data_IF_715791393828
#
_entry.id   IF_715791393828
#
_cell.length_a   1.000
_cell.length_b   1.000
_cell.length_c   1.000
_cell.angle_alpha   90.00
_cell.angle_beta   90.00
_cell.angle_gamma   90.00
#
_symmetry.space_group_name_H-M   'P 1'
#
loop_
_entity.id
_entity.type
_entity.pdbx_description
1 polymer ?
#
# COMPACT_ATOMS: atom_id res chain seq x y z
N UNK A 1 -17.12 39.75 -9.03
CA UNK A 1 -16.91 38.16 -8.94
C UNK A 1 -16.34 37.02 -9.81
N UNK A 2 -15.12 36.48 -9.63
CA UNK A 2 -14.56 35.69 -10.22
C UNK A 2 -15.88 34.40 -10.58
N UNK A 3 -16.24 34.57 -12.07
CA UNK A 3 -16.96 33.01 -11.91
C UNK A 3 -15.71 32.33 -12.57
N UNK A 4 -16.01 31.20 -11.63
CA UNK A 4 -15.37 29.80 -12.02
C UNK A 4 -16.25 28.72 -12.82
N UNK A 5 -16.05 28.11 -14.09
CA UNK A 5 -16.62 26.89 -14.00
C UNK A 5 -16.04 25.64 -13.68
N UNK A 6 -16.69 24.64 -13.67
CA UNK A 6 -16.67 23.27 -13.79
C UNK A 6 -16.76 21.80 -14.30
N UNK A 7 -15.87 20.88 -14.70
CA UNK A 7 -15.84 19.58 -15.10
C UNK A 7 -15.95 18.95 -14.43
N UNK A 8 -16.94 17.30 -14.69
CA UNK A 8 -16.19 16.31 -14.20
C UNK A 8 -16.18 15.30 -15.04
N UNK A 9 -15.14 14.46 -15.16
CA UNK A 9 -14.78 13.82 -16.31
C UNK A 9 -14.16 12.10 -15.61
N UNK A 10 -14.08 11.42 -16.71
CA UNK A 10 -13.88 9.73 -16.20
C UNK A 10 -12.71 9.49 -16.38
N UNK A 11 -11.86 8.54 -15.54
CA UNK A 11 -10.38 8.23 -15.36
C UNK A 11 -10.75 6.57 -14.75
N UNK A 12 -9.61 6.04 -15.12
CA UNK A 12 -9.61 4.99 -14.71
C UNK A 12 -9.86 4.48 -13.09
N UNK A 13 -9.64 5.13 -12.22
CA UNK A 13 -8.94 5.39 -11.31
C UNK A 13 -11.04 6.31 -10.35
N UNK A 14 -11.70 6.53 -11.32
CA UNK A 14 -12.97 6.97 -10.91
C UNK A 14 -13.06 8.59 -11.52
N UNK A 15 -14.50 9.00 -10.99
CA UNK A 15 -14.22 10.17 -11.93
C UNK A 15 -13.87 11.49 -11.10
N UNK A 16 -13.18 12.31 -11.89
CA UNK A 16 -12.65 13.57 -11.58
C UNK A 16 -13.23 14.70 -11.61
N UNK A 17 -12.55 15.92 -11.11
CA UNK A 17 -12.98 16.89 -11.27
C UNK A 17 -12.10 17.65 -12.06
N UNK A 18 -12.60 18.88 -12.43
CA UNK A 18 -11.54 20.31 -12.81
C UNK A 18 -12.05 21.42 -12.24
N UNK A 19 -11.77 22.60 -12.26
CA UNK A 19 -12.23 23.71 -12.04
C UNK A 19 -11.49 24.94 -12.32
N UNK A 20 -12.05 25.99 -13.39
CA UNK A 20 -10.84 26.54 -14.29
C UNK A 20 -11.24 28.16 -13.74
N UNK A 21 -10.49 29.40 -13.99
CA UNK A 21 -11.26 31.06 -13.77
C UNK A 21 -10.70 31.03 -15.14
N UNK A 22 -10.70 32.76 -15.03
CA UNK A 22 -10.17 33.24 -16.31
C UNK A 22 -8.99 33.15 -16.67
N UNK A 23 -7.94 33.19 -15.46
CA UNK A 23 -6.81 32.80 -15.67
C UNK A 23 -5.76 31.72 -15.72
N UNK A 24 -7.24 30.68 -15.96
CA UNK A 24 -5.78 28.93 -16.32
C UNK A 24 -6.80 28.08 -14.63
N UNK A 25 -6.15 27.49 -14.94
CA UNK A 25 -6.66 25.75 -14.03
C UNK A 25 -6.26 26.16 -12.22
N UNK A 26 -7.34 26.31 -11.86
CA UNK A 26 -7.77 26.72 -10.27
C UNK A 26 -7.47 25.16 -9.39
N UNK A 27 -8.14 23.93 -9.97
CA UNK A 27 -8.11 22.85 -9.23
C UNK A 27 -8.20 21.79 -9.94
N UNK A 28 -7.66 20.67 -9.80
CA UNK A 28 -7.56 19.45 -9.68
C UNK A 28 -8.49 18.82 -8.61
N UNK A 29 -9.26 17.80 -8.76
CA UNK A 29 -10.11 16.82 -7.70
C UNK A 29 -9.80 15.38 -8.20
N UNK A 30 -9.34 14.75 -7.46
CA UNK A 30 -8.88 13.41 -7.63
C UNK A 30 -10.47 12.89 -6.92
N UNK A 31 -10.65 11.74 -7.19
CA UNK A 31 -12.17 11.13 -7.48
C UNK A 31 -12.17 10.54 -5.80
N UNK A 32 -13.70 10.75 -5.18
CA UNK A 32 -14.02 10.73 -3.66
C UNK A 32 -14.57 9.44 -4.13
N UNK A 33 -15.21 8.53 -3.05
CA UNK A 33 -15.74 7.12 -2.86
C UNK A 33 -16.71 7.05 -4.15
N UNK A 34 -17.82 8.40 -4.18
CA UNK A 34 -18.87 8.28 -4.91
C UNK A 34 -18.71 9.93 -6.21
N UNK A 35 -19.31 9.79 -7.15
CA UNK A 35 -19.32 10.92 -7.87
C UNK A 35 -19.92 12.41 -7.37
N UNK A 36 -21.26 12.14 -6.29
CA UNK A 36 -21.63 13.04 -5.56
C UNK A 36 -20.87 13.57 -4.56
N UNK A 37 -20.11 12.99 -3.74
CA UNK A 37 -19.21 13.27 -3.03
C UNK A 37 -17.48 14.15 -3.82
N UNK A 38 -17.42 13.86 -5.01
CA UNK A 38 -15.94 14.48 -5.89
C UNK A 38 -16.77 15.74 -5.81
N UNK A 39 -18.13 15.93 -6.79
CA UNK A 39 -18.60 17.14 -6.65
C UNK A 39 -18.94 17.95 -5.67
N UNK A 40 -19.63 17.79 -4.39
CA UNK A 40 -19.71 17.97 -3.32
C UNK A 40 -18.42 18.75 -2.57
N UNK A 41 -17.35 18.05 -3.03
CA UNK A 41 -15.92 18.57 -2.23
C UNK A 41 -15.35 19.46 -3.24
N UNK A 42 -15.90 20.09 -4.36
CA UNK A 42 -15.39 20.97 -5.54
C UNK A 42 -15.97 22.05 -5.07
N UNK A 43 -17.86 22.15 -5.11
CA UNK A 43 -18.67 23.13 -4.30
C UNK A 43 -18.42 23.60 -3.13
N UNK A 44 -18.12 22.89 -2.35
CA UNK A 44 -17.60 23.28 -0.86
C UNK A 44 -16.72 24.09 -0.97
N UNK A 45 -15.21 23.78 -1.92
CA UNK A 45 -14.25 25.23 -1.76
C UNK A 45 -15.00 26.42 -3.30
N UNK A 46 -15.78 25.39 -3.66
CA UNK A 46 -15.57 26.51 -5.31
C UNK A 46 -17.37 26.74 -4.84
N UNK A 47 -18.25 27.96 -4.04
CA UNK A 47 -19.83 27.13 -4.12
C UNK A 47 -20.59 28.62 -5.35
N UNK A 48 -19.86 29.01 -6.26
CA UNK A 48 -20.25 29.65 -7.26
C UNK A 48 -19.88 29.24 -8.54
N UNK A 49 -18.86 28.13 -8.55
CA UNK A 49 -18.48 27.29 -9.84
C UNK A 49 -20.08 26.41 -10.46
N UNK A 50 -19.74 26.98 -11.87
CA UNK A 50 -21.00 26.47 -12.86
C UNK A 50 -20.19 25.33 -13.48
N UNK A 51 -21.14 24.40 -13.73
CA UNK A 51 -20.70 22.86 -14.53
C UNK A 51 -20.81 23.91 -16.00
N UNK A 52 -20.04 23.50 -16.84
CA UNK A 52 -19.64 24.33 -18.13
C UNK A 52 -19.11 23.37 -18.98
N UNK A 53 -18.96 23.45 -20.21
CA UNK A 53 -18.21 22.73 -21.05
C UNK A 53 -16.60 23.26 -21.02
N UNK A 54 -15.57 22.82 -21.03
CA UNK A 54 -14.53 22.95 -20.28
C UNK A 54 -13.50 23.88 -21.71
N UNK A 55 -13.28 24.80 -21.67
CA UNK A 55 -12.25 25.43 -22.87
C UNK A 55 -11.50 25.11 -23.35
N UNK A 56 -10.80 24.80 -24.36
CA UNK A 56 -9.78 24.07 -25.60
C UNK A 56 -8.57 23.98 -24.33
N UNK A 57 -7.83 24.98 -23.74
CA UNK A 57 -7.31 24.52 -23.09
C UNK A 57 -7.10 23.91 -21.60
N UNK A 58 -8.34 23.43 -20.99
CA UNK A 58 -9.07 22.94 -19.72
C UNK A 58 -8.72 21.31 -20.40
N UNK A 59 -9.81 21.20 -21.97
CA UNK A 59 -9.62 20.67 -21.97
C UNK A 59 -8.51 19.40 -22.62
N UNK A 60 -7.83 20.05 -22.97
CA UNK A 60 -5.99 19.33 -23.23
C UNK A 60 -5.68 18.99 -21.81
N UNK A 61 -6.06 19.87 -20.59
CA UNK A 61 -5.54 19.51 -19.56
C UNK A 61 -6.19 17.93 -18.87
N UNK A 62 -7.44 17.84 -18.96
CA UNK A 62 -8.59 16.63 -19.34
C UNK A 62 -7.70 15.77 -20.07
N UNK A 63 -7.53 15.99 -21.33
CA UNK A 63 -7.37 14.76 -21.97
C UNK A 63 -5.77 14.30 -21.41
N UNK A 64 -4.91 15.06 -20.98
CA UNK A 64 -3.62 14.65 -21.08
C UNK A 64 -3.59 13.57 -19.42
N UNK A 65 -4.09 14.26 -18.35
CA UNK A 65 -4.87 13.66 -17.15
C UNK A 65 -5.43 12.22 -17.50
N UNK A 66 -6.21 12.24 -18.36
CA UNK A 66 -6.99 10.83 -18.55
C UNK A 66 -6.19 9.58 -19.79
N UNK A 67 -4.86 10.15 -20.43
CA UNK A 67 -4.31 9.41 -20.78
C UNK A 67 -2.87 9.28 -20.11
N UNK A 68 -2.72 10.04 -18.71
CA UNK A 68 -1.71 9.43 -17.67
C UNK A 68 -2.46 8.32 -16.99
N UNK A 69 -3.35 8.31 -16.72
CA UNK A 69 -4.42 7.71 -16.14
C UNK A 69 -4.68 5.90 -16.74
N UNK A 70 -4.32 5.81 -18.44
CA UNK A 70 -4.15 4.65 -18.46
C UNK A 70 -2.75 4.40 -18.60
N UNK A 71 -1.60 4.93 -18.35
CA UNK A 71 -0.70 4.34 -18.55
C UNK A 71 0.22 5.27 -19.64
N UNK A 72 -0.06 6.24 -20.31
CA UNK A 72 -0.11 6.81 -21.76
C UNK A 72 0.83 7.73 -21.09
N UNK A 73 2.18 7.99 -21.80
CA UNK A 73 3.10 9.58 -21.97
C UNK A 73 2.80 10.52 -22.05
N UNK A 74 2.25 11.49 -21.35
CA UNK A 74 1.39 12.69 -21.59
C UNK A 74 2.06 13.66 -20.53
N UNK A 75 2.42 15.15 -21.25
CA UNK A 75 2.97 16.12 -20.36
C UNK A 75 2.15 17.17 -20.05
N UNK A 76 1.90 17.62 -18.94
CA UNK A 76 0.81 18.77 -18.44
C UNK A 76 1.76 19.74 -17.97
N UNK A 77 2.90 20.05 -18.21
CA UNK A 77 3.74 21.34 -18.41
C UNK A 77 3.45 22.63 -18.94
N UNK A 78 2.49 22.38 -19.97
CA UNK A 78 2.26 23.34 -20.81
C UNK A 78 0.81 23.96 -20.26
N UNK A 79 -0.51 23.53 -19.27
CA UNK A 79 -0.81 23.82 -18.75
C UNK A 79 -1.27 25.50 -17.63
N UNK A 80 -1.99 26.28 -18.57
CA UNK A 80 -1.74 27.32 -17.45
C UNK A 80 -2.35 27.16 -16.13
N UNK A 81 -1.65 27.78 -15.05
CA UNK A 81 -2.11 27.65 -13.39
C UNK A 81 -2.77 28.66 -12.61
N UNK A 82 -3.81 28.93 -12.47
CA UNK A 82 -3.93 29.91 -11.43
C UNK A 82 -3.04 30.14 -10.13
N UNK A 83 -2.43 31.47 -9.83
CA UNK A 83 -1.33 30.91 -8.90
C UNK A 83 -1.62 31.96 -8.04
N UNK A 84 -2.38 32.82 -8.31
CA UNK A 84 -2.66 34.23 -7.21
C UNK A 84 -3.03 34.05 -5.41
N UNK A 85 -3.64 32.12 -5.96
CA UNK A 85 -3.71 32.01 -4.36
C UNK A 85 -2.61 31.25 -3.45
N UNK A 86 -1.73 31.23 -4.48
CA UNK A 86 -0.53 29.95 -4.09
C UNK A 86 0.71 30.85 -3.12
N UNK A 87 0.61 30.67 -2.20
CA UNK A 87 2.09 31.11 -1.62
C UNK A 87 3.26 31.22 -2.22
N UNK A 88 4.22 32.22 -2.41
CA UNK A 88 5.50 32.05 -3.44
C UNK A 88 5.70 30.78 -3.36
N UNK A 89 6.47 31.08 -2.32
CA UNK A 89 6.95 29.08 -1.72
C UNK A 89 6.69 28.16 -2.36
N UNK A 90 5.43 27.72 -2.32
CA UNK A 90 4.52 26.91 -2.89
C UNK A 90 4.71 26.70 -4.76
N UNK A 91 4.28 28.13 -5.14
CA UNK A 91 4.68 28.11 -6.55
C UNK A 91 5.92 27.69 -6.76
N UNK A 92 6.98 28.04 -6.65
CA UNK A 92 8.58 27.44 -6.90
C UNK A 92 8.53 25.74 -6.62
N UNK A 93 7.74 24.79 -5.42
CA UNK A 93 8.20 24.06 -5.16
C UNK A 93 6.81 23.14 -6.36
N UNK A 94 5.82 23.62 -6.64
CA UNK A 94 5.22 23.15 -7.88
C UNK A 94 5.96 23.20 -9.20
N UNK A 95 6.16 24.16 -9.32
CA UNK A 95 7.44 24.29 -10.79
C UNK A 95 8.56 23.13 -10.47
N UNK A 96 8.80 22.95 -9.98
CA UNK A 96 10.14 22.09 -9.52
C UNK A 96 9.82 20.64 -10.21
N UNK A 97 8.30 20.26 -9.09
CA UNK A 97 7.71 19.33 -9.32
C UNK A 97 7.42 18.75 -10.05
N UNK A 98 6.53 20.09 -11.48
CA UNK A 98 6.28 19.98 -12.96
C UNK A 98 6.83 19.21 -13.62
N UNK A 99 8.76 19.10 -13.52
CA UNK A 99 9.43 18.80 -13.82
C UNK A 99 9.82 17.30 -14.19
N UNK A 100 9.39 16.57 -12.80
CA UNK A 100 9.38 15.54 -12.71
C UNK A 100 8.73 14.41 -13.52
N UNK A 101 9.17 13.71 -14.87
CA UNK A 101 8.17 12.86 -16.21
C UNK A 101 7.92 11.63 -15.18
N UNK A 102 6.49 11.38 -15.75
CA UNK A 102 5.92 9.99 -15.52
C UNK A 102 6.73 8.82 -15.52
N UNK A 103 6.71 8.09 -14.64
CA UNK A 103 7.75 6.92 -14.23
C UNK A 103 9.15 7.43 -13.78
N UNK A 104 9.12 8.16 -12.88
CA UNK A 104 10.67 8.92 -12.14
C UNK A 104 9.67 9.62 -11.09
N UNK A 105 10.62 9.35 -10.19
CA UNK A 105 10.19 10.09 -8.90
C UNK A 105 11.84 10.76 -8.11
N UNK A 106 11.54 11.57 -7.15
CA UNK A 106 12.38 12.26 -6.28
C UNK A 106 11.97 12.47 -4.95
N UNK A 107 12.84 12.83 -4.30
CA UNK A 107 12.85 13.08 -2.63
C UNK A 107 12.16 14.62 -2.54
N UNK A 108 11.62 15.06 -1.40
CA UNK A 108 11.26 15.74 -0.72
C UNK A 108 12.60 16.70 -0.38
N UNK A 109 13.72 16.03 -0.30
CA UNK A 109 14.60 16.70 0.09
C UNK A 109 15.64 17.05 -1.07
N UNK A 110 15.63 16.41 -2.35
CA UNK A 110 16.10 16.69 -3.63
C UNK A 110 15.38 18.09 -4.10
N UNK A 111 14.06 18.13 -4.10
CA UNK A 111 13.19 19.59 -4.26
C UNK A 111 14.10 20.43 -3.65
N UNK A 112 13.86 20.24 -2.39
CA UNK A 112 14.60 21.31 -1.14
C UNK A 112 16.03 21.75 -1.67
N UNK A 113 16.85 20.91 -2.16
CA UNK A 113 17.86 21.41 -2.75
C UNK A 113 18.01 21.66 -3.69
N UNK A 114 16.95 21.89 -5.19
CA UNK A 114 16.95 22.08 -6.16
C UNK A 114 16.55 23.88 -6.02
N UNK A 115 15.86 24.87 -4.89
CA UNK A 115 15.22 25.48 -4.69
C UNK A 115 16.12 26.09 -4.09
N UNK A 116 17.66 25.57 -3.57
CA UNK A 116 18.48 26.12 -2.58
C UNK A 116 18.19 26.74 -1.38
N UNK A 117 17.54 25.36 -0.63
CA UNK A 117 16.98 25.77 0.73
C UNK A 117 17.21 23.90 1.24
N UNK A 118 18.47 23.33 0.92
CA UNK A 118 18.60 21.85 1.72
C UNK A 118 17.53 21.39 2.87
N UNK A 119 17.58 22.16 3.88
CA UNK A 119 16.94 22.02 5.18
C UNK A 119 15.37 22.64 4.98
N UNK A 120 14.78 22.72 3.69
CA UNK A 120 13.37 23.18 3.75
C UNK A 120 12.05 21.77 3.62
N UNK A 121 13.09 20.55 3.40
CA UNK A 121 12.20 19.17 3.18
C UNK A 121 11.06 19.27 3.74
N UNK A 122 10.46 19.77 5.21
CA UNK A 122 9.17 19.98 5.50
C UNK A 122 8.85 20.53 5.01
N UNK A 123 8.92 21.60 4.41
CA UNK A 123 8.00 22.70 3.78
C UNK A 123 8.02 22.67 2.20
N UNK A 124 8.86 21.75 2.01
CA UNK A 124 8.34 20.78 0.22
C UNK A 124 7.16 20.21 0.91
N UNK A 125 7.20 19.69 1.95
CA UNK A 125 5.83 18.53 1.84
C UNK A 125 4.47 19.37 2.25
N UNK A 126 4.56 20.55 3.23
CA UNK A 126 3.51 21.31 3.35
C UNK A 126 2.80 21.66 2.34
N UNK A 127 4.11 22.47 1.12
CA UNK A 127 3.41 22.90 0.05
C UNK A 127 2.85 21.76 -0.57
N UNK A 128 3.62 20.65 -1.12
CA UNK A 128 3.05 19.52 -2.06
C UNK A 128 1.49 18.81 -1.31
N UNK A 129 1.46 18.74 -0.07
CA UNK A 129 0.03 18.82 1.07
C UNK A 129 -0.96 19.54 0.57
N UNK A 130 -0.75 21.00 0.33
CA UNK A 130 -1.41 21.60 -0.15
C UNK A 130 -1.91 21.97 -1.49
N UNK A 131 -1.30 21.32 -2.38
CA UNK A 131 -1.43 21.19 -4.22
C UNK A 131 -2.72 21.29 -4.75
N UNK A 132 -3.41 22.31 -5.14
CA UNK A 132 -4.72 22.25 -5.81
C UNK A 132 -4.74 21.52 -6.75
N UNK A 133 -3.76 21.26 -7.45
CA UNK A 133 -3.21 20.66 -9.19
C UNK A 133 -2.66 19.75 -8.93
N UNK A 134 -3.40 18.77 -8.42
CA UNK A 134 -3.73 17.27 -8.47
C UNK A 134 -2.96 16.74 -9.90
N UNK A 135 -2.16 15.90 -10.31
CA UNK A 135 -1.41 15.61 -11.31
C UNK A 135 -0.59 16.03 -12.48
N UNK A 136 -1.55 17.43 -12.47
CA UNK A 136 -0.80 18.23 -13.03
C UNK A 136 0.42 19.12 -12.26
N UNK A 137 0.38 19.09 -11.33
CA UNK A 137 1.39 19.08 -10.64
C UNK A 137 1.47 18.03 -9.70
N UNK A 138 2.46 16.98 -10.09
CA UNK A 138 2.37 15.62 -10.07
C UNK A 138 2.83 14.89 -8.27
N UNK A 139 2.37 15.76 -7.65
CA UNK A 139 3.07 15.44 -6.23
C UNK A 139 3.10 14.19 -5.94
N UNK A 140 2.62 12.94 -6.30
CA UNK A 140 2.54 11.84 -6.12
C UNK A 140 3.72 10.98 -6.36
N UNK A 141 4.50 11.95 -7.65
CA UNK A 141 5.91 11.34 -7.62
C UNK A 141 6.84 12.13 -6.99
N UNK A 142 6.24 12.42 -6.07
CA UNK A 142 7.75 13.34 -4.83
C UNK A 142 7.74 11.98 -3.40
N UNK A 143 8.64 11.65 -2.89
CA UNK A 143 8.82 10.33 -2.14
C UNK A 143 9.42 11.18 -1.17
N UNK A 144 9.64 9.93 0.08
CA UNK A 144 10.90 10.63 1.13
C UNK A 144 11.73 9.53 0.92
N UNK A 145 13.07 10.06 2.09
CA UNK A 145 14.21 9.73 1.40
C UNK A 145 14.45 7.95 1.63
N UNK A 146 15.34 7.97 0.41
CA UNK A 146 15.15 6.01 0.61
C UNK A 146 13.75 5.81 -0.67
N UNK A 147 13.15 6.50 -1.20
CA UNK A 147 12.12 5.90 -2.17
C UNK A 147 11.22 5.24 -1.33
N UNK A 148 10.90 5.73 0.30
CA UNK A 148 9.79 5.49 1.38
C UNK A 148 8.84 6.42 0.58
N UNK A 149 7.52 5.99 0.88
CA UNK A 149 6.18 6.89 0.57
C UNK A 149 5.83 8.14 1.66
N UNK A 150 5.65 9.16 1.35
CA UNK A 150 5.65 10.15 1.83
C UNK A 150 4.36 10.36 2.02
N UNK A 151 3.18 10.90 2.70
CA UNK A 151 1.78 11.46 3.02
C UNK A 151 1.34 11.86 1.34
N UNK A 152 -0.04 11.31 1.56
CA UNK A 152 -1.01 11.98 0.09
C UNK A 152 -2.20 12.24 0.64
N UNK A 153 -2.72 13.54 0.02
CA UNK A 153 -3.67 14.50 0.35
C UNK A 153 -4.78 13.72 -0.27
N UNK A 154 -5.18 12.96 -1.09
CA UNK A 154 -6.33 12.73 -2.00
C UNK A 154 -7.03 11.67 -0.95
N UNK A 155 -8.39 11.16 -1.40
CA UNK A 155 -8.90 10.14 -1.18
C UNK A 155 -7.85 8.72 -0.96
N UNK A 156 -7.93 7.88 -0.68
CA UNK A 156 -7.55 6.40 -0.30
C UNK A 156 -5.68 7.16 -0.12
N UNK A 157 -5.68 8.19 0.29
CA UNK A 157 -4.22 8.36 0.74
C UNK A 157 -3.22 7.85 -0.09
N UNK A 158 -2.43 7.19 0.70
CA UNK A 158 -0.55 6.78 0.26
C UNK A 158 -1.36 5.43 -0.68
N UNK A 159 -2.26 4.44 -0.64
CA UNK A 159 -3.17 4.09 -1.54
C UNK A 159 -2.79 4.69 -3.01
N UNK A 160 -3.63 5.63 -2.88
CA UNK A 160 -3.91 6.14 -4.15
C UNK A 160 -2.84 6.49 -4.97
N UNK A 161 -1.48 7.76 -3.84
CA UNK A 161 -0.24 7.51 -4.32
C UNK A 161 0.54 6.43 -4.96
N UNK A 162 0.37 5.00 -4.59
CA UNK A 162 0.89 3.68 -4.94
C UNK A 162 0.17 3.70 -6.29
N UNK A 163 -1.27 3.79 -6.56
CA UNK A 163 -1.84 3.66 -7.62
C UNK A 163 -1.38 4.36 -8.74
N UNK A 164 -1.50 5.78 -8.63
CA UNK A 164 -0.78 6.71 -9.39
C UNK A 164 0.98 6.43 -10.53
N UNK A 165 1.73 6.00 -8.81
CA UNK A 165 2.85 5.61 -9.37
C UNK A 165 3.19 4.33 -10.41
N UNK A 166 2.66 3.31 -9.57
CA UNK A 166 1.87 2.11 -10.77
C UNK A 166 1.65 2.38 -11.98
N UNK A 167 0.55 2.77 -11.91
CA UNK A 167 0.11 3.22 -13.84
C UNK A 167 1.28 3.58 -14.72
N UNK A 168 2.25 4.96 -13.73
CA UNK A 168 2.83 5.05 -14.83
C UNK A 168 4.49 4.47 -14.84
N UNK A 169 4.23 3.57 -14.04
CA UNK A 169 5.50 2.52 -13.93
C UNK A 169 6.94 2.87 -13.19
N UNK A 170 6.19 4.02 -12.37
CA UNK A 170 7.49 4.57 -11.86
C UNK A 170 8.18 2.89 -10.62
N UNK A 171 9.30 2.93 -10.51
CA UNK A 171 10.39 2.61 -9.51
C UNK A 171 9.93 3.21 -7.59
N UNK A 172 9.26 2.98 -7.57
CA UNK A 172 9.09 2.77 -6.15
C UNK A 172 9.69 2.47 -5.39
N UNK A 173 10.77 2.11 -4.70
CA UNK A 173 11.54 0.86 -4.36
C UNK A 173 10.51 0.11 -3.12
N UNK A 174 9.41 -0.19 -3.63
CA UNK A 174 8.23 -1.46 -3.35
C UNK A 174 8.32 -2.10 -2.79
N UNK A 175 9.19 -2.30 -1.99
CA UNK A 175 9.90 -3.22 -0.93
C UNK A 175 9.70 -2.86 0.82
N UNK A 176 9.00 -1.60 0.38
CA UNK A 176 9.51 -1.41 2.09
C UNK A 176 8.08 -0.21 2.15
N UNK A 177 6.90 0.33 1.70
CA UNK A 177 5.50 0.65 2.23
C UNK A 177 4.55 0.63 1.73
N UNK A 178 3.83 -0.40 1.45
CA UNK A 178 2.94 -1.08 1.15
C UNK A 178 1.97 -1.27 2.44
N UNK A 179 2.82 -1.06 3.50
CA UNK A 179 2.75 -1.81 4.92
C UNK A 179 3.00 -1.47 6.20
N UNK A 180 2.39 0.08 6.35
CA UNK A 180 2.38 0.95 7.21
C UNK A 180 0.71 0.75 7.79
N UNK A 181 0.86 0.05 9.07
CA UNK A 181 -0.55 0.35 9.96
C UNK A 181 -0.37 0.65 11.36
N UNK A 182 -1.24 1.30 11.88
CA UNK A 182 -0.57 1.45 13.42
C UNK A 182 -1.53 0.54 14.40
N UNK A 183 -2.05 -0.92 13.43
CA UNK A 183 -2.93 -1.49 14.40
C UNK A 183 -1.84 -2.26 15.76
N UNK A 184 -2.45 -1.54 16.51
CA UNK A 184 -1.43 -2.39 18.21
C UNK A 184 -1.72 -3.85 18.06
N UNK A 185 -0.27 -4.59 18.71
CA UNK A 185 -0.70 -5.52 19.37
C UNK A 185 -1.41 -5.97 20.31
N UNK A 186 -1.75 -7.23 20.26
CA UNK A 186 -2.67 -7.63 21.87
C UNK A 186 -1.71 -7.84 22.93
N UNK A 187 -0.62 -7.33 22.57
CA UNK A 187 0.20 -7.75 23.78
C UNK A 187 1.39 -6.08 23.87
N UNK A 188 2.41 -6.74 24.91
CA UNK A 188 3.42 -5.06 25.13
C UNK A 188 4.31 -5.15 24.51
N UNK A 189 4.69 -4.67 23.31
CA UNK A 189 6.13 -5.32 22.57
C UNK A 189 7.13 -5.58 23.23
N UNK A 190 7.15 -4.59 24.53
CA UNK A 190 8.98 -3.76 25.53
C UNK A 190 8.84 -5.13 25.91
N UNK A 191 7.69 -5.64 27.32
CA UNK A 191 7.43 -6.57 27.46
C UNK A 191 8.08 -8.03 26.89
N UNK A 192 7.39 -8.03 26.01
CA UNK A 192 7.39 -9.56 24.89
C UNK A 192 8.88 -9.65 24.21
N UNK A 193 9.55 -8.06 24.24
CA UNK A 193 10.92 -8.40 23.71
C UNK A 193 11.67 -8.56 25.38
N UNK A 194 11.47 -7.85 25.91
CA UNK A 194 12.90 -8.35 27.14
C UNK A 194 12.03 -10.01 27.74
N UNK A 195 11.26 -10.13 27.99
CA UNK A 195 10.67 -11.90 28.15
C UNK A 195 11.42 -12.77 27.19
N UNK A 196 11.48 -12.31 26.13
CA UNK A 196 12.31 -13.38 24.95
C UNK A 196 13.71 -13.37 25.44
N UNK A 197 14.52 -12.01 25.38
CA UNK A 197 15.55 -11.45 26.04
C UNK A 197 16.15 -12.48 27.08
N UNK A 198 15.38 -12.59 27.88
CA UNK A 198 15.68 -12.62 29.20
C UNK A 198 15.66 -14.47 29.33
N UNK A 199 14.77 -15.25 28.35
CA UNK A 199 14.49 -16.16 28.43
C UNK A 199 15.69 -17.39 27.29
N UNK A 200 16.16 -16.41 26.28
CA UNK A 200 17.43 -16.84 25.81
C UNK A 200 18.83 -16.10 25.28
N UNK A 201 19.51 -16.25 26.52
CA UNK A 201 20.55 -15.42 26.58
C UNK A 201 21.77 -15.98 25.65
N UNK A 202 21.47 -16.60 24.28
CA UNK A 202 22.34 -17.19 22.86
C UNK A 202 21.36 -15.93 21.90
N UNK A 203 20.13 -15.86 21.99
CA UNK A 203 19.16 -14.98 21.44
C UNK A 203 19.56 -13.50 21.83
N UNK A 204 19.36 -13.16 22.69
CA UNK A 204 19.91 -11.63 23.21
C UNK A 204 21.28 -10.98 22.68
N UNK A 205 21.72 -11.20 22.42
CA UNK A 205 23.20 -10.36 21.74
C UNK A 205 22.50 -10.01 20.49
N UNK A 206 21.56 -10.92 19.79
CA UNK A 206 20.67 -10.84 18.18
C UNK A 206 19.95 -9.30 18.95
N UNK A 207 18.97 -9.80 19.90
CA UNK A 207 17.93 -8.71 20.36
C UNK A 207 18.92 -7.04 20.41
N UNK A 208 19.63 -6.98 21.45
CA UNK A 208 20.94 -5.76 21.24
C UNK A 208 21.39 -4.91 20.31
N UNK A 209 21.55 -6.19 19.14
CA UNK A 209 22.10 -5.70 17.87
C UNK A 209 21.38 -5.18 16.87
N UNK A 210 20.08 -5.78 17.12
CA UNK A 210 18.84 -5.37 16.05
C UNK A 210 18.26 -4.08 16.63
N UNK A 211 18.29 -3.92 18.02
CA UNK A 211 17.85 -2.92 18.76
C UNK A 211 16.19 -2.84 18.99
N UNK A 212 15.56 -1.95 18.97
CA UNK A 212 13.88 -1.92 18.93
C UNK A 212 13.06 -2.56 18.07
N UNK A 213 11.97 -3.15 18.80
CA UNK A 213 11.13 -4.01 18.35
C UNK A 213 10.47 -3.12 16.97
N UNK A 214 10.07 -3.50 15.97
CA UNK A 214 9.59 -2.64 14.86
C UNK A 214 8.37 -2.91 14.23
N UNK A 215 8.14 -3.95 14.21
CA UNK A 215 6.66 -4.68 13.62
C UNK A 215 5.64 -4.05 13.99
N UNK A 216 5.00 -3.61 12.63
CA UNK A 216 3.70 -2.83 12.49
C UNK A 216 2.84 -4.32 12.11
N UNK A 217 1.75 -3.83 12.61
CA UNK A 217 0.05 -4.87 12.11
C UNK A 217 -0.11 -4.13 10.91
N UNK A 218 -0.89 -4.68 9.60
CA UNK A 218 -1.06 -4.73 8.58
C UNK A 218 -2.70 -4.76 8.66
N UNK A 219 -3.50 -3.60 8.82
CA UNK A 219 -4.48 -3.74 8.59
C UNK A 219 -5.34 -4.68 7.31
N UNK A 220 -6.59 -4.99 7.21
CA UNK A 220 -6.68 -5.91 6.10
C UNK A 220 -8.82 -5.40 6.55
N UNK A 221 -9.31 -5.33 5.45
CA UNK A 221 -11.20 -5.02 6.01
C UNK A 221 -11.60 -6.85 5.33
N UNK A 222 -10.83 -8.19 5.26
CA UNK A 222 -11.33 -8.76 5.73
C UNK A 222 -10.19 -10.27 5.71
N UNK A 223 -10.81 -11.37 6.32
CA UNK A 223 -9.85 -13.11 6.19
C UNK A 223 -9.59 -13.10 4.62
N UNK A 224 -10.54 -12.93 3.88
CA UNK A 224 -10.87 -13.26 2.56
C UNK A 224 -10.08 -12.26 1.73
N UNK A 225 -10.04 -10.87 2.03
CA UNK A 225 -9.46 -10.48 1.11
C UNK A 225 -7.88 -10.81 1.51
N UNK A 226 -7.22 -10.69 2.57
CA UNK A 226 -5.91 -11.18 3.18
C UNK A 226 -5.55 -12.66 2.33
N UNK A 227 -6.33 -13.32 2.43
CA UNK A 227 -5.87 -14.58 1.45
C UNK A 227 -6.23 -14.35 0.36
N UNK A 228 -6.67 -13.54 -0.16
CA UNK A 228 -7.37 -13.53 -1.95
C UNK A 228 -5.85 -12.54 -2.31
N UNK A 229 -5.27 -11.57 -1.77
CA UNK A 229 -4.21 -10.94 -2.01
C UNK A 229 -2.73 -11.67 -1.70
N UNK A 230 -2.96 -12.84 -0.42
CA UNK A 230 -1.72 -13.98 -0.66
C UNK A 230 -2.01 -14.75 -1.80
N UNK A 231 -3.08 -15.19 -2.35
CA UNK A 231 -2.99 -16.13 -2.88
C UNK A 231 -2.43 -15.19 -4.94
N UNK A 232 -2.84 -14.21 -5.19
CA UNK A 232 -2.19 -13.45 -6.05
C UNK A 232 -0.81 -13.14 -6.07
N UNK A 233 -0.24 -13.04 -4.32
CA UNK A 233 1.44 -12.56 -4.27
C UNK A 233 2.04 -13.90 -4.64
N UNK A 234 1.83 -14.99 -4.35
CA UNK A 234 2.75 -15.87 -4.53
C UNK A 234 3.44 -16.31 -5.79
N UNK A 235 4.90 -16.40 -5.52
CA UNK A 235 5.88 -16.69 -6.27
C UNK A 235 5.93 -15.34 -7.81
N UNK A 236 5.44 -14.35 -7.08
CA UNK A 236 5.79 -12.99 -7.61
C UNK A 236 6.77 -12.25 -6.89
N UNK A 237 7.27 -11.25 -7.88
CA UNK A 237 7.60 -9.95 -7.22
C UNK A 237 6.54 -9.35 -6.83
N UNK A 238 6.94 -8.50 -5.54
CA UNK A 238 5.46 -7.76 -5.04
C UNK A 238 4.96 -7.01 -6.28
N UNK A 239 5.97 -6.12 -7.00
CA UNK A 239 5.64 -5.45 -8.00
C UNK A 239 4.36 -5.86 -8.86
N UNK A 240 4.97 -7.04 -9.77
CA UNK A 240 3.77 -8.10 -10.78
C UNK A 240 2.60 -8.61 -9.85
N UNK A 241 2.55 -8.52 -8.12
CA UNK A 241 1.04 -9.73 -7.97
C UNK A 241 0.93 -8.30 -7.31
N UNK A 242 1.40 -6.95 -6.70
CA UNK A 242 0.49 -5.78 -6.15
C UNK A 242 -0.31 -5.32 -7.86
N UNK A 243 0.58 -5.54 -8.78
CA UNK A 243 -0.32 -4.93 -10.47
C UNK A 243 -1.74 -6.10 -11.03
N UNK A 244 -1.12 -7.11 -10.66
CA UNK A 244 -2.46 -8.48 -10.68
C UNK A 244 -3.30 -7.92 -9.96
N UNK A 245 -2.98 -7.83 -8.59
CA UNK A 245 -4.46 -8.26 -7.55
C UNK A 245 -4.94 -6.33 -7.76
N UNK A 246 -4.48 -5.30 -7.96
CA UNK A 246 -4.85 -3.91 -8.36
C UNK A 246 -6.09 -4.08 -9.53
N UNK A 247 -5.40 -4.85 -10.73
CA UNK A 247 -6.11 -5.21 -12.07
C UNK A 247 -7.35 -5.83 -12.06
N UNK A 248 -7.67 -7.12 -10.67
CA UNK A 248 -8.72 -7.90 -9.84
C UNK A 248 -9.68 -6.74 -9.18
N UNK A 249 -9.48 -6.27 -8.48
CA UNK A 249 -10.20 -4.94 -8.13
C UNK A 249 -10.88 -3.92 -8.49
N UNK A 250 -10.23 -3.32 -9.90
CA UNK A 250 -10.95 -2.56 -11.17
C UNK A 250 -11.51 -3.39 -11.38
N UNK A 251 -12.00 -4.78 -11.75
CA UNK A 251 -12.94 -5.15 -12.47
C UNK A 251 -14.13 -5.10 -12.06
N UNK A 252 -14.49 -4.56 -10.42
CA UNK A 252 -15.41 -4.68 -9.94
C UNK A 252 -15.57 -3.07 -8.83
N UNK A 253 -17.26 -2.52 -9.11
CA UNK A 253 -17.03 -1.10 -8.06
C UNK A 253 -17.03 -1.58 -6.61
N UNK A 254 -16.60 -0.30 -6.14
CA UNK A 254 -15.99 -0.30 -4.42
C UNK A 254 -15.42 -1.28 -4.18
N UNK A 255 -14.64 -2.44 -4.88
CA UNK A 255 -13.63 -3.08 -4.43
C UNK A 255 -12.23 -2.43 -4.19
N UNK A 256 -12.28 -1.28 -3.58
CA UNK A 256 -10.91 -0.22 -3.50
C UNK A 256 -10.03 -0.82 -2.34
N UNK A 257 -10.68 -1.83 -1.36
CA UNK A 257 -9.70 -2.28 -0.16
C UNK A 257 -9.66 -4.14 -0.59
N UNK A 258 -10.27 -4.14 -1.72
CA UNK A 258 -10.05 -5.63 -2.13
C UNK A 258 -11.45 -6.04 -2.71
N UNK A 259 -11.92 -7.65 -3.48
CA UNK A 259 -13.13 -7.83 -3.97
C UNK A 259 -13.44 -8.43 -2.84
N UNK A 260 -14.92 -9.37 -2.92
CA UNK A 260 -15.75 -9.55 -1.95
C UNK A 260 -15.85 -11.08 -2.68
N UNK A 261 -16.46 -12.31 -1.62
CA UNK A 261 -16.72 -13.52 -2.76
C UNK A 261 -17.64 -13.52 -3.33
N UNK A 262 -18.30 -12.90 -3.31
CA UNK A 262 -19.84 -12.82 -4.19
C UNK A 262 -19.42 -12.01 -5.93
N UNK A 263 -18.38 -11.11 -5.50
CA UNK A 263 -17.80 -10.44 -6.86
C UNK A 263 -16.99 -11.51 -7.46
N UNK A 264 -16.17 -12.26 -7.00
CA UNK A 264 -15.31 -13.37 -7.33
C UNK A 264 -16.28 -14.55 -7.97
N UNK A 265 -17.21 -14.72 -7.64
CA UNK A 265 -17.72 -15.76 -7.61
C UNK A 265 -18.53 -15.64 -9.33
N UNK A 266 -19.34 -14.10 -9.43
CA UNK A 266 -19.95 -13.56 -10.37
C UNK A 266 -19.04 -13.05 -11.75
N UNK A 267 -17.97 -12.84 -11.61
CA UNK A 267 -17.21 -12.83 -12.37
C UNK A 267 -16.83 -13.59 -13.48
N UNK A 268 -16.87 -13.65 -14.79
CA UNK A 268 -16.14 -15.11 -15.70
C UNK A 268 -14.80 -15.35 -15.21
N UNK A 269 -13.83 -16.43 -15.84
CA UNK A 269 -13.32 -16.71 -15.41
C UNK A 269 -12.02 -16.03 -16.77
N UNK A 270 -12.62 -15.42 -17.90
CA UNK A 270 -11.84 -15.27 -18.96
C UNK A 270 -11.44 -13.13 -18.39
N UNK A 271 -12.68 -12.87 -17.45
CA UNK A 271 -11.94 -11.33 -17.23
C UNK A 271 -11.35 -11.20 -16.22
N UNK A 272 -11.16 -12.51 -15.25
CA UNK A 272 -10.60 -12.76 -13.82
C UNK A 272 -9.02 -13.05 -14.57
N UNK A 273 -8.91 -13.79 -15.86
CA UNK A 273 -7.58 -13.91 -16.11
C UNK A 273 -7.05 -12.65 -17.20
N UNK A 274 -7.98 -12.03 -17.91
CA UNK A 274 -7.01 -10.86 -18.88
C UNK A 274 -6.79 -9.65 -17.78
N UNK A 275 -7.01 -9.89 -16.14
CA UNK A 275 -6.15 -9.02 -15.38
C UNK A 275 -5.08 -9.45 -14.65
N UNK A 276 -4.89 -10.46 -15.74
CA UNK A 276 -3.58 -11.37 -15.11
C UNK A 276 -3.66 -12.16 -13.77
N UNK A 277 -4.00 -13.09 -13.87
CA UNK A 277 -4.13 -13.84 -12.76
C UNK A 277 -3.64 -15.77 -13.59
N UNK A 278 -2.60 -16.13 -13.01
CA UNK A 278 -2.88 -17.82 -14.03
C UNK A 278 -3.69 -18.39 -13.53
N UNK A 279 -3.62 -19.71 -14.26
CA UNK A 279 -5.05 -20.60 -13.81
C UNK A 279 -4.81 -21.12 -13.00
N UNK A 280 -3.89 -21.35 -11.80
CA UNK A 280 -3.84 -22.22 -10.33
C UNK A 280 -4.61 -20.94 -9.64
N UNK A 281 -3.89 -19.64 -9.80
CA UNK A 281 -4.33 -18.84 -9.29
C UNK A 281 -5.67 -18.69 -9.20
N UNK A 282 -6.29 -18.45 -10.45
CA UNK A 282 -7.76 -18.71 -10.54
C UNK A 282 -8.30 -19.17 -9.79
N UNK A 283 -8.12 -20.73 -10.24
CA UNK A 283 -8.41 -21.93 -9.47
C UNK A 283 -8.59 -21.87 -7.57
N UNK A 284 -7.53 -21.46 -7.00
CA UNK A 284 -7.50 -20.88 -5.73
C UNK A 284 -8.21 -20.01 -5.38
N UNK A 285 -8.53 -18.99 -5.84
CA UNK A 285 -9.22 -17.70 -5.73
C UNK A 285 -10.38 -18.10 -5.81
N UNK A 286 -11.21 -18.49 -6.96
CA UNK A 286 -12.65 -19.72 -6.69
C UNK A 286 -13.05 -19.97 -5.55
N UNK A 287 -11.79 -20.80 -5.47
CA UNK A 287 -12.20 -22.23 -4.15
C UNK A 287 -12.14 -21.30 -2.25
N UNK A 288 -11.46 -20.43 -2.64
CA UNK A 288 -11.50 -19.31 -1.23
C UNK A 288 -12.60 -18.70 -1.16
N UNK A 289 -13.19 -18.28 -2.61
CA UNK A 289 -14.42 -17.47 -2.49
C UNK A 289 -15.69 -18.25 -2.50
N UNK A 290 -15.75 -19.76 -2.74
CA UNK A 290 -16.60 -20.60 -2.54
C UNK A 290 -17.05 -21.07 -1.08
N UNK A 291 -15.98 -20.89 -0.33
CA UNK A 291 -15.40 -21.16 0.87
C UNK A 291 -16.25 -19.90 1.59
N UNK A 292 -15.78 -18.86 1.61
CA UNK A 292 -15.96 -17.68 1.86
C UNK A 292 -17.53 -17.29 1.82
N UNK A 293 -18.83 -17.80 0.91
CA UNK A 293 -19.54 -17.98 0.44
C UNK A 293 -20.18 -18.52 1.33
N UNK A 294 -19.83 -20.22 1.53
CA UNK A 294 -20.73 -21.22 2.29
C UNK A 294 -20.07 -20.91 3.81
N UNK A 295 -19.62 -19.47 4.38
CA UNK A 295 -19.34 -19.33 5.75
C UNK A 295 -18.19 -20.34 6.41
N UNK A 296 -17.59 -20.77 5.77
CA UNK A 296 -16.17 -22.11 6.23
C UNK A 296 -15.32 -20.72 6.13
N UNK A 297 -14.80 -19.58 5.89
CA UNK A 297 -13.81 -18.65 6.12
C UNK A 297 -14.76 -18.05 6.83
N UNK A 298 -13.61 -17.36 8.61
CA UNK A 298 -14.20 -17.13 9.39
C UNK A 298 -13.96 -15.61 9.24
N UNK A 299 -14.51 -14.93 9.76
CA UNK A 299 -14.80 -12.82 9.79
C UNK A 299 -13.61 -12.77 10.81
N UNK A 300 -13.31 -11.36 10.80
CA UNK A 300 -12.03 -10.72 11.63
C UNK A 300 -12.33 -10.81 13.01
N UNK A 301 -13.93 -10.83 12.75
CA UNK A 301 -14.81 -10.79 14.14
C UNK A 301 -14.58 -12.25 15.37
N UNK A 302 -14.57 -13.48 14.20
CA UNK A 302 -14.70 -15.07 15.31
C UNK A 302 -13.05 -15.01 14.78
N UNK A 303 -12.22 -14.61 14.09
CA UNK A 303 -10.75 -15.44 13.63
C UNK A 303 -9.96 -14.95 15.32
N UNK A 304 -10.47 -13.67 16.13
CA UNK A 304 -10.47 -13.33 17.09
C UNK A 304 -10.51 -14.45 18.41
N UNK A 305 -11.10 -15.13 17.97
CA UNK A 305 -11.99 -16.19 19.66
C UNK A 305 -11.47 -17.69 19.34
N UNK A 306 -10.47 -17.68 17.88
CA UNK A 306 -9.75 -19.03 17.58
C UNK A 306 -9.22 -18.92 17.81
N UNK A 307 -8.85 -20.06 18.19
CA UNK A 307 -7.11 -20.37 18.45
C UNK A 307 -6.34 -20.35 17.34
N UNK A 308 -5.05 -20.60 17.29
CA UNK A 308 -4.26 -20.50 16.18
C UNK A 308 -3.90 -21.42 15.71
N UNK A 309 -4.22 -23.06 16.18
CA UNK A 309 -4.53 -24.48 15.31
C UNK A 309 -5.47 -24.21 14.49
N UNK A 310 -6.65 -23.82 14.97
CA UNK A 310 -8.18 -23.83 14.33
C UNK A 310 -8.15 -23.12 13.17
N UNK A 311 -7.07 -21.98 13.37
CA UNK A 311 -7.05 -20.96 12.01
C UNK A 311 -6.43 -21.89 10.75
N UNK A 312 -5.28 -22.39 11.12
CA UNK A 312 -4.38 -23.65 10.46
C UNK A 312 -5.09 -24.11 9.81
N UNK A 313 -5.62 -24.65 10.21
CA UNK A 313 -6.25 -26.38 9.65
C UNK A 313 -7.61 -25.34 8.88
N UNK A 314 -8.51 -24.59 9.62
CA UNK A 314 -9.84 -24.19 8.72
C UNK A 314 -9.34 -23.42 7.22
N UNK A 315 -8.01 -22.47 7.51
CA UNK A 315 -7.65 -21.67 6.17
C UNK A 315 -6.87 -22.27 5.37
N UNK A 316 -5.75 -23.38 5.92
CA UNK A 316 -5.57 -24.73 4.97
C UNK A 316 -5.83 -25.57 4.29
N UNK A 317 -7.96 -25.91 4.35
CA UNK A 317 -8.49 -26.07 3.61
C UNK A 317 -8.28 -25.55 2.17
N UNK A 318 -8.58 -24.01 2.03
CA UNK A 318 -8.28 -23.34 0.69
C UNK A 318 -7.22 -23.73 -0.17
N UNK A 319 -7.35 -24.16 -1.22
CA UNK A 319 -6.74 -24.71 -2.31
C UNK A 319 -5.50 -23.72 -2.33
N UNK A 320 -4.52 -23.83 -2.56
CA UNK A 320 -3.45 -23.29 -2.21
C UNK A 320 -3.19 -22.34 -1.56
N UNK A 321 -3.73 -22.41 -0.26
CA UNK A 321 -3.13 -21.68 1.25
C UNK A 321 -2.16 -22.88 1.91
N UNK A 322 -1.24 -22.99 2.02
CA UNK A 322 -0.85 -23.63 3.04
C UNK A 322 -0.28 -22.67 4.32
N UNK A 323 0.21 -23.91 5.62
CA UNK A 323 0.54 -23.22 6.44
C UNK A 323 1.56 -22.02 6.77
N UNK A 324 2.64 -22.04 6.09
CA UNK A 324 2.86 -20.65 6.27
C UNK A 324 2.19 -19.31 5.84
N UNK A 325 1.57 -19.43 5.19
CA UNK A 325 0.68 -18.22 4.37
C UNK A 325 -0.49 -18.01 5.88
N UNK A 326 -0.73 -18.81 6.78
CA UNK A 326 -1.92 -18.54 7.56
C UNK A 326 -0.48 -18.22 8.70
N UNK A 327 -0.04 -18.54 9.50
CA UNK A 327 1.33 -18.55 9.83
C UNK A 327 2.02 -16.80 10.06
N UNK A 328 2.05 -16.31 8.53
CA UNK A 328 2.04 -14.84 7.75
C UNK A 328 1.05 -14.07 8.56
N UNK A 329 -0.50 -14.61 7.94
CA UNK A 329 -1.26 -13.78 8.39
C UNK A 329 -1.39 -13.54 9.96
N UNK A 330 -1.48 -14.70 11.14
CA UNK A 330 -1.50 -14.80 12.17
C UNK A 330 -0.34 -13.63 13.27
N UNK A 331 0.76 -13.60 12.26
CA UNK A 331 1.42 -12.49 12.61
C UNK A 331 1.47 -11.35 12.28
N UNK A 332 1.09 -11.19 11.07
CA UNK A 332 1.48 -9.64 10.37
C UNK A 332 -0.10 -8.73 10.27
N UNK A 333 -0.93 -9.70 10.06
CA UNK A 333 -2.62 -8.65 10.12
C UNK A 333 -3.42 -9.47 11.48
N UNK A 334 -3.22 -10.10 12.49
CA UNK A 334 -3.74 -10.64 13.32
C UNK A 334 -3.29 -10.18 14.97
N UNK A 335 -1.45 -10.19 14.25
CA UNK A 335 -0.73 -9.68 15.81
C UNK A 335 -0.76 -10.73 16.94
N UNK A 336 -0.95 -12.00 16.75
CA UNK A 336 -0.59 -13.21 17.38
C UNK A 336 0.23 -13.25 17.96
N UNK A 337 1.01 -13.24 19.52
CA UNK A 337 1.91 -13.38 19.90
C UNK A 337 2.85 -14.82 19.39
N UNK A 338 2.20 -15.86 19.85
CA UNK A 338 2.93 -16.77 19.81
C UNK A 338 3.32 -17.72 18.60
N UNK A 339 4.04 -17.07 17.48
CA UNK A 339 3.43 -17.81 16.16
C UNK A 339 5.11 -18.41 16.01
N UNK A 340 5.74 -19.52 15.37
CA UNK A 340 7.08 -20.14 14.77
C UNK A 340 7.11 -20.21 13.98
N UNK A 341 7.02 -19.93 12.66
CA UNK A 341 7.07 -20.48 11.57
C UNK A 341 8.11 -21.29 11.10
N UNK A 342 8.03 -22.20 11.15
CA UNK A 342 9.26 -23.90 11.32
C UNK A 342 9.64 -24.03 9.91
N UNK A 343 9.14 -23.66 9.25
CA UNK A 343 9.31 -24.16 7.80
C UNK A 343 9.66 -22.83 7.09
N UNK A 344 10.02 -21.61 7.55
CA UNK A 344 10.03 -20.39 7.08
C UNK A 344 12.19 -20.47 6.53
N UNK A 345 11.85 -20.41 5.35
CA UNK A 345 13.60 -19.99 5.14
C UNK A 345 13.95 -18.55 5.97
N UNK A 346 13.74 -18.05 6.21
CA UNK A 346 14.00 -16.46 6.74
C UNK A 346 14.25 -16.99 8.19
N UNK A 347 13.33 -17.21 8.89
CA UNK A 347 13.23 -17.89 10.07
C UNK A 347 14.25 -18.76 10.42
N UNK A 348 14.80 -19.81 9.91
CA UNK A 348 15.93 -20.93 9.82
C UNK A 348 16.97 -20.49 9.59
N UNK A 349 17.55 -19.46 8.55
CA UNK A 349 18.48 -18.83 8.12
C UNK A 349 18.75 -17.51 9.42
N UNK A 350 17.50 -17.16 9.78
CA UNK A 350 18.18 -16.40 11.06
C UNK A 350 18.43 -16.76 12.29
N UNK A 351 18.07 -18.27 12.29
CA UNK A 351 18.60 -19.02 13.52
C UNK A 351 19.75 -19.20 13.07
N UNK A 352 20.03 -19.76 12.31
CA UNK A 352 21.58 -20.44 11.73
C UNK A 352 22.99 -19.03 11.99
N UNK A 353 22.29 -18.18 12.08
CA UNK A 353 23.20 -16.62 11.74
C UNK A 353 23.08 -16.73 13.74
N UNK A 354 21.87 -16.46 14.37
CA UNK A 354 21.91 -15.99 15.53
C UNK A 354 22.88 -16.96 16.69
N UNK A 355 22.36 -18.43 15.92
CA UNK A 355 23.08 -19.96 16.78
C UNK A 355 24.49 -19.97 16.43
N UNK A 356 25.18 -19.66 15.64
CA UNK A 356 26.54 -19.69 14.63
C UNK A 356 26.12 -20.94 14.33
N UNK A 357 25.39 -21.85 13.72
CA UNK A 357 24.95 -23.25 13.03
C UNK A 357 25.61 -23.24 11.81
N UNK A 358 26.62 -24.21 11.59
CA UNK A 358 27.45 -24.72 10.11
C UNK A 358 26.29 -24.67 9.52
N UNK A 359 25.26 -25.54 9.46
CA UNK A 359 24.32 -26.01 8.64
C UNK A 359 22.44 -25.24 8.83
N UNK A 360 22.00 -25.66 8.29
CA UNK A 360 20.46 -25.04 8.00
C UNK A 360 19.59 -25.49 8.96
N UNK A 361 19.16 -24.81 10.34
CA UNK A 361 18.63 -26.03 11.30
C UNK A 361 17.56 -26.64 11.12
N UNK A 362 17.24 -27.67 11.40
CA UNK A 362 15.78 -28.58 11.02
C UNK A 362 14.87 -28.00 12.35
N UNK A 363 13.58 -28.14 11.44
CA UNK A 363 12.40 -27.96 12.04
C UNK A 363 12.20 -28.57 13.68
N UNK A 364 12.97 -29.68 14.10
CA UNK A 364 13.47 -30.33 15.66
C UNK A 364 13.93 -28.91 16.01
N UNK A 365 14.97 -28.91 15.74
CA UNK A 365 15.71 -27.74 16.32
C UNK A 365 15.34 -26.22 16.92
N UNK A 366 14.48 -25.75 15.99
CA UNK A 366 13.43 -24.58 16.17
C UNK A 366 12.77 -24.87 16.99
N UNK A 367 12.02 -25.64 16.93
CA UNK A 367 11.08 -26.30 18.01
C UNK A 367 11.41 -26.44 19.17
N UNK A 368 12.53 -26.97 19.48
CA UNK A 368 13.08 -27.51 20.61
C UNK A 368 13.45 -26.13 21.49
N UNK A 369 14.14 -25.44 20.98
CA UNK A 369 14.17 -24.10 21.31
C UNK A 369 13.18 -23.47 21.47
N UNK A 370 12.37 -22.96 20.58
CA UNK A 370 11.37 -21.85 20.56
C UNK A 370 10.09 -22.27 21.25
N UNK A 371 10.72 -23.48 22.48
CA UNK A 371 9.88 -23.74 23.48
C UNK A 371 9.86 -22.56 24.43
N UNK A 372 11.36 -22.29 24.65
CA UNK A 372 11.90 -21.14 25.55
C UNK A 372 11.50 -19.51 25.09
N UNK A 373 10.73 -19.31 24.20
CA UNK A 373 10.43 -18.09 23.36
C UNK A 373 8.71 -17.89 23.51
N UNK A 374 8.18 -18.48 24.53
CA UNK A 374 6.88 -18.79 24.39
C UNK A 374 6.72 -18.01 25.61
N UNK A 375 5.61 -16.96 25.69
CA UNK A 375 4.28 -17.20 24.83
C UNK A 375 4.31 -16.25 23.69
N UNK A 376 5.44 -15.80 23.72
CA UNK A 376 6.19 -14.43 22.77
C UNK A 376 6.89 -14.71 21.05
N UNK A 377 6.60 -16.47 20.84
CA UNK A 377 7.33 -16.36 19.80
C UNK A 377 7.45 -16.02 18.66
N UNK A 378 6.24 -15.22 17.88
CA UNK A 378 6.10 -13.96 17.10
C UNK A 378 7.40 -13.07 17.19
N UNK A 379 7.80 -12.51 18.18
CA UNK A 379 8.56 -11.23 18.63
C UNK A 379 10.53 -12.11 18.26
N UNK A 380 10.38 -13.50 18.73
CA UNK A 380 11.68 -13.97 18.68
C UNK A 380 11.66 -14.31 16.99
N UNK A 381 10.84 -14.74 16.27
CA UNK A 381 10.35 -14.49 14.82
C UNK A 381 11.12 -13.53 13.83
N UNK A 382 10.72 -12.60 14.70
CA UNK A 382 10.85 -11.31 13.96
C UNK A 382 12.17 -10.39 13.72
N UNK A 383 13.34 -11.07 15.11
CA UNK A 383 14.76 -10.85 15.36
C UNK A 383 15.48 -11.71 14.42
N UNK A 384 14.78 -12.75 14.06
CA UNK A 384 15.41 -13.89 13.18
C UNK A 384 15.30 -13.74 12.31
N UNK A 385 14.22 -13.03 11.47
CA UNK A 385 14.23 -12.36 10.08
C UNK A 385 15.36 -11.04 9.79
N UNK A 386 15.41 -10.52 10.79
CA UNK A 386 16.28 -9.11 10.88
C UNK A 386 17.91 -9.95 10.49
N UNK A 387 18.13 -10.67 11.31
CA UNK A 387 19.40 -11.66 11.11
C UNK A 387 19.90 -11.97 9.83
N UNK A 388 18.74 -12.91 9.07
CA UNK A 388 18.45 -13.38 7.72
C UNK A 388 18.75 -12.04 7.21
N UNK A 389 17.84 -11.07 7.12
CA UNK A 389 17.86 -9.90 6.16
C UNK A 389 19.68 -9.27 6.49
N UNK A 390 20.57 -8.71 7.41
CA UNK A 390 21.56 -7.85 7.40
C UNK A 390 22.40 -9.23 6.96
N UNK A 391 22.75 -10.01 6.92
CA UNK A 391 23.20 -11.24 6.15
C UNK A 391 23.13 -10.96 4.25
N UNK A 392 22.55 -10.15 4.35
CA UNK A 392 22.53 -9.84 2.74
C UNK A 392 23.26 -8.54 2.29
N UNK A 393 23.33 -7.74 3.05
CA UNK A 393 24.68 -6.52 3.25
C UNK A 393 25.68 -7.22 3.41
#
# INVERSE_FOLDING_TARGET
MTTYGFALFDTTIGRCGIVWGGRGLVRVQLPEARELETRARMLQQFPDAREASPPPDVQRAIDGIVALFRGEASHLSGVTLDMDRVPPFHGRVYEVARTIPPGQTISYGEIAARLGAPAASRAVGQALGRNPFAIVVPCHRVLANGGKLGGFSAHGGVATKLRLLSIEGAQANARQALFDGDGTFRFEPDVAVEHVRASDRRLAPLIDRVGQFRMRLQTTPSIFVALAEAIVYQQLTGKAAATIFARVCALFPRAYEGPTAEQILRASDDKLRAAGLSRPKLLSLRDLARKAAAGEIPTLAEVHRLEDEAIIERLTSVRGIGRWTVEMLLIFRLGRPDVLPLDDYGIRKGFQIAFKKRELPTRNDLEKRGVRWKPYRTVASWYLWRAAGQAKE
#
